data_IF_016302228711
#
_entry.id   IF_016302228711
#
_cell.length_a   1.000
_cell.length_b   1.000
_cell.length_c   1.000
_cell.angle_alpha   90.00
_cell.angle_beta   90.00
_cell.angle_gamma   90.00
#
_symmetry.space_group_name_H-M   'P 1'
#
loop_
_entity.id
_entity.type
_entity.pdbx_description
1 polymer ?
#
# COMPACT_ATOMS: atom_id res chain seq x y z
N UNK A 1 -12.37 -33.75 -44.39
CA UNK A 1 -11.35 -32.81 -44.62
C UNK A 1 -11.57 -31.68 -44.68
N UNK A 2 -11.86 -30.31 -43.65
CA UNK A 2 -11.35 -29.24 -43.69
C UNK A 2 -11.78 -28.62 -42.54
N UNK A 3 -11.28 -27.88 -41.94
CA UNK A 3 -11.67 -27.10 -40.53
C UNK A 3 -12.10 -25.76 -40.42
N UNK A 4 -13.72 -24.91 -40.51
CA UNK A 4 -13.54 -24.31 -40.51
C UNK A 4 -14.32 -23.25 -38.78
N UNK A 5 -13.10 -22.36 -38.69
CA UNK A 5 -13.16 -21.19 -37.52
C UNK A 5 -14.93 -20.92 -37.35
N UNK A 6 -15.08 -21.30 -36.30
CA UNK A 6 -16.48 -20.51 -35.82
C UNK A 6 -15.79 -19.42 -34.71
N UNK A 7 -15.42 -17.71 -34.93
CA UNK A 7 -15.60 -16.56 -33.97
C UNK A 7 -17.10 -16.55 -33.35
N UNK A 8 -17.18 -16.70 -32.63
CA UNK A 8 -18.43 -15.93 -32.05
C UNK A 8 -18.92 -14.81 -31.28
N UNK A 9 -19.03 -13.62 -32.16
CA UNK A 9 -19.54 -12.25 -31.88
C UNK A 9 -20.19 -12.34 -30.34
N UNK A 10 -19.24 -11.79 -29.14
CA UNK A 10 -20.09 -11.38 -27.98
C UNK A 10 -20.63 -10.44 -28.08
N UNK A 11 -21.97 -10.15 -27.74
CA UNK A 11 -22.73 -8.67 -28.08
C UNK A 11 -22.55 -7.90 -26.76
N UNK A 12 -22.04 -6.88 -26.83
CA UNK A 12 -21.48 -5.94 -25.78
C UNK A 12 -23.10 -4.86 -25.08
N UNK A 13 -22.70 -4.39 -24.22
CA UNK A 13 -23.35 -3.84 -22.97
C UNK A 13 -22.80 -2.37 -22.69
N UNK A 14 -23.72 -1.13 -22.89
CA UNK A 14 -23.04 0.19 -22.57
C UNK A 14 -24.01 0.56 -20.98
N UNK A 15 -23.40 0.94 -20.15
CA UNK A 15 -24.21 1.72 -18.95
C UNK A 15 -23.35 2.33 -18.29
N UNK A 16 -24.04 3.29 -17.70
CA UNK A 16 -23.61 4.12 -16.46
C UNK A 16 -23.44 3.66 -15.31
N UNK A 17 -21.96 3.44 -14.29
CA UNK A 17 -21.86 3.26 -12.98
C UNK A 17 -21.27 4.45 -12.15
N UNK A 18 -21.25 4.40 -11.08
CA UNK A 18 -20.51 4.95 -10.05
C UNK A 18 -18.86 4.63 -9.73
N UNK A 19 -17.93 5.62 -9.82
CA UNK A 19 -17.04 5.17 -10.13
C UNK A 19 -16.10 4.08 -8.95
N UNK A 20 -17.02 4.35 -7.60
CA UNK A 20 -16.69 3.26 -6.73
C UNK A 20 -16.73 2.00 -7.01
N UNK A 21 -17.54 1.65 -8.07
CA UNK A 21 -18.03 0.09 -8.30
C UNK A 21 -17.18 -0.36 -9.65
N UNK A 22 -15.68 0.32 -9.46
CA UNK A 22 -14.25 -0.35 -10.36
C UNK A 22 -13.25 -0.99 -9.52
N UNK A 23 -13.80 -0.64 -7.95
CA UNK A 23 -12.55 -1.63 -7.02
C UNK A 23 -12.99 -2.50 -6.95
N UNK A 24 -13.93 -3.62 -7.26
CA UNK A 24 -13.85 -4.69 -7.06
C UNK A 24 -13.54 -6.22 -7.81
N UNK A 25 -12.55 -5.65 -8.97
CA UNK A 25 -12.32 -7.01 -10.19
C UNK A 25 -11.16 -6.59 -10.78
N UNK A 26 -11.18 -8.23 -11.10
CA UNK A 26 -9.60 -8.70 -11.14
C UNK A 26 -8.96 -7.70 -12.71
N UNK A 27 -7.94 -7.49 -12.45
CA UNK A 27 -6.58 -7.45 -13.60
C UNK A 27 -6.62 -7.87 -14.67
N UNK A 28 -7.02 -7.25 -16.02
CA UNK A 28 -6.18 -7.52 -16.70
C UNK A 28 -7.26 -6.66 -18.17
N UNK A 29 -6.47 -5.88 -19.33
CA UNK A 29 -6.38 -5.77 -20.57
C UNK A 29 -7.59 -4.10 -20.47
N UNK A 30 -6.70 -3.15 -20.04
CA UNK A 30 -7.83 -2.16 -20.83
C UNK A 30 -6.66 -1.04 -21.84
N UNK A 31 -7.91 -1.05 -22.68
CA UNK A 31 -7.12 0.12 -23.76
C UNK A 31 -8.50 0.68 -24.23
N UNK A 32 -7.94 2.28 -24.76
CA UNK A 32 -8.26 3.31 -24.34
C UNK A 32 -8.67 3.82 -25.72
N UNK A 33 -9.91 4.29 -26.32
CA UNK A 33 -9.84 5.44 -27.51
C UNK A 33 -10.12 6.79 -27.16
N UNK A 34 -10.27 7.72 -28.12
CA UNK A 34 -10.06 9.16 -27.80
C UNK A 34 -11.47 10.01 -28.08
N UNK A 35 -11.42 10.99 -27.34
CA UNK A 35 -11.59 12.59 -27.43
C UNK A 35 -13.63 12.63 -26.77
N UNK A 36 -13.28 13.50 -25.78
CA UNK A 36 -14.53 14.37 -25.53
C UNK A 36 -14.41 15.51 -25.02
N UNK A 37 -14.54 16.97 -25.13
CA UNK A 37 -14.56 17.73 -24.72
C UNK A 37 -15.53 17.93 -23.84
N UNK A 38 -15.69 18.57 -22.65
CA UNK A 38 -16.57 19.48 -21.94
C UNK A 38 -15.92 20.45 -20.94
N UNK A 39 -16.55 21.33 -20.50
CA UNK A 39 -16.30 22.71 -20.14
C UNK A 39 -16.07 22.94 -18.25
N UNK A 40 -15.03 24.07 -18.07
CA UNK A 40 -14.90 23.86 -16.46
C UNK A 40 -16.01 23.55 -15.39
N UNK A 41 -16.17 23.91 -14.29
CA UNK A 41 -16.61 24.27 -13.39
C UNK A 41 -15.96 23.80 -11.92
N UNK A 42 -15.58 25.51 -11.45
CA UNK A 42 -15.31 25.19 -9.88
C UNK A 42 -16.11 24.38 -8.22
N UNK A 43 -15.38 24.00 -7.52
CA UNK A 43 -15.08 24.64 -6.16
C UNK A 43 -17.28 24.39 -5.28
N UNK A 44 -17.40 23.94 -4.53
CA UNK A 44 -18.04 23.84 -3.36
C UNK A 44 -18.39 22.27 -2.49
N UNK A 45 -18.54 22.41 -1.28
CA UNK A 45 -19.49 21.05 -0.39
C UNK A 45 -20.81 20.77 -0.82
N UNK A 46 -20.37 19.32 -1.35
CA UNK A 46 -21.68 18.45 -1.20
C UNK A 46 -21.50 17.72 -3.04
N UNK A 47 -19.64 17.79 -2.98
CA UNK A 47 -19.73 17.02 -4.91
C UNK A 47 -20.54 16.03 -4.82
N UNK A 48 -21.36 15.90 -6.25
CA UNK A 48 -21.76 14.54 -6.92
C UNK A 48 -20.76 13.76 -7.06
N UNK A 49 -21.01 12.49 -6.69
CA UNK A 49 -19.83 11.71 -6.73
C UNK A 49 -19.79 11.36 -8.81
N UNK A 50 -18.49 11.18 -9.02
CA UNK A 50 -18.46 11.49 -10.50
C UNK A 50 -18.76 9.92 -11.32
N UNK A 51 -19.78 9.95 -12.04
CA UNK A 51 -20.79 9.08 -12.89
C UNK A 51 -19.60 8.82 -14.42
N UNK A 52 -18.94 6.95 -14.12
CA UNK A 52 -19.11 7.11 -15.50
C UNK A 52 -19.29 6.18 -16.25
N UNK A 53 -19.36 6.39 -17.46
CA UNK A 53 -20.06 5.52 -18.87
C UNK A 53 -18.81 4.50 -18.84
N UNK A 54 -19.08 3.41 -19.08
CA UNK A 54 -18.60 2.11 -19.40
C UNK A 54 -19.62 1.00 -20.10
N UNK A 55 -18.56 0.42 -21.26
CA UNK A 55 -18.78 -0.62 -22.48
C UNK A 55 -18.27 -1.55 -21.59
N UNK A 56 -19.42 -2.81 -21.72
CA UNK A 56 -19.09 -4.22 -21.13
C UNK A 56 -19.50 -5.08 -21.57
N UNK A 57 -18.67 -6.43 -21.40
CA UNK A 57 -19.59 -7.50 -22.03
C UNK A 57 -20.59 -8.44 -21.21
N UNK A 58 -20.04 -8.33 -19.99
CA UNK A 58 -21.56 -8.91 -19.10
C UNK A 58 -21.51 -8.30 -17.57
N UNK A 59 -22.66 -8.69 -16.81
CA UNK A 59 -22.76 -8.59 -15.66
C UNK A 59 -22.58 -10.17 -14.53
N UNK A 60 -21.54 -9.17 -13.81
CA UNK A 60 -21.13 -11.18 -12.79
C UNK A 60 -22.70 -11.15 -12.10
N UNK A 61 -22.59 -12.65 -11.30
CA UNK A 61 -23.84 -12.72 -10.66
C UNK A 61 -23.64 -12.29 -9.13
N UNK A 62 -22.69 -11.27 -9.00
CA UNK A 62 -22.23 -10.63 -7.66
C UNK A 62 -22.68 -9.30 -7.84
N UNK A 63 -23.23 -8.37 -9.06
CA UNK A 63 -23.46 -7.35 -9.19
C UNK A 63 -21.98 -6.47 -10.18
N UNK A 64 -21.01 -7.34 -10.25
CA UNK A 64 -19.88 -6.75 -10.57
C UNK A 64 -19.98 -6.54 -12.02
N UNK A 65 -19.21 -5.99 -12.95
CA UNK A 65 -18.95 -6.27 -14.54
C UNK A 65 -17.60 -6.62 -15.23
N UNK A 66 -17.70 -7.14 -16.51
CA UNK A 66 -16.90 -8.29 -16.60
C UNK A 66 -16.55 -7.54 -18.11
N UNK A 67 -15.19 -7.14 -18.19
CA UNK A 67 -14.13 -6.35 -19.35
C UNK A 67 -14.64 -5.14 -20.00
N UNK A 68 -15.01 -4.40 -18.38
CA UNK A 68 -15.06 -2.74 -18.42
C UNK A 68 -14.17 -1.92 -19.27
N UNK A 69 -14.49 -1.12 -20.50
CA UNK A 69 -14.01 -0.17 -21.27
C UNK A 69 -14.60 0.93 -20.36
N UNK A 70 -13.91 2.16 -19.95
CA UNK A 70 -14.21 2.97 -19.69
C UNK A 70 -14.57 4.32 -21.11
N UNK A 71 -15.31 4.69 -20.83
CA UNK A 71 -16.07 5.40 -22.10
C UNK A 71 -15.91 7.18 -21.74
N UNK A 72 -16.13 7.34 -20.57
CA UNK A 72 -16.18 8.70 -20.28
C UNK A 72 -17.11 9.53 -18.72
N UNK A 73 -16.99 10.15 -18.43
CA UNK A 73 -17.59 10.73 -17.07
C UNK A 73 -18.61 11.45 -17.67
N UNK A 74 -20.08 11.41 -17.08
CA UNK A 74 -21.38 11.75 -17.49
C UNK A 74 -21.47 12.89 -16.25
N UNK A 75 -21.21 13.88 -15.99
CA UNK A 75 -22.07 15.13 -15.25
C UNK A 75 -23.30 15.46 -15.07
N UNK A 76 -23.96 15.01 -16.09
CA UNK A 76 -25.59 15.12 -16.34
C UNK A 76 -26.33 13.79 -15.85
N UNK A 77 -25.47 12.93 -14.86
CA UNK A 77 -26.28 11.81 -14.66
C UNK A 77 -25.78 11.54 -12.93
N UNK A 78 -26.91 11.57 -11.94
CA UNK A 78 -26.11 11.40 -10.20
C UNK A 78 -26.01 9.74 -10.41
N UNK A 79 -25.13 9.47 -9.49
CA UNK A 79 -25.26 7.96 -9.16
C UNK A 79 -26.11 7.59 -8.80
N UNK A 80 -26.86 7.67 -8.12
CA UNK A 80 -28.92 7.54 -7.48
C UNK A 80 -29.67 7.32 -9.46
N UNK A 81 -29.15 8.06 -10.51
CA UNK A 81 -29.98 7.89 -11.35
C UNK A 81 -29.26 6.59 -12.33
N UNK A 82 -28.62 6.16 -11.60
CA UNK A 82 -27.24 4.86 -12.54
C UNK A 82 -28.25 3.63 -12.38
N UNK A 83 -29.33 3.58 -13.11
CA UNK A 83 -29.65 1.84 -12.86
C UNK A 83 -29.14 0.73 -14.44
N UNK A 84 -29.73 -0.48 -13.78
CA UNK A 84 -29.11 -1.80 -14.89
C UNK A 84 -29.73 -1.81 -16.16
N UNK A 85 -29.09 -1.54 -17.01
CA UNK A 85 -29.46 -1.61 -18.62
C UNK A 85 -29.48 -3.19 -18.72
N UNK A 86 -31.14 -3.52 -19.28
CA UNK A 86 -31.08 -4.92 -20.26
C UNK A 86 -30.53 -4.73 -21.54
N UNK A 87 -30.04 -5.75 -21.93
CA UNK A 87 -29.53 -5.75 -23.26
C UNK A 87 -30.48 -5.53 -24.39
N UNK A 88 -30.39 -5.17 -25.34
CA UNK A 88 -31.57 -4.95 -26.17
C UNK A 88 -31.51 -5.54 -27.27
N UNK A 89 -32.36 -6.57 -26.98
CA UNK A 89 -32.01 -7.84 -28.25
C UNK A 89 -32.58 -7.76 -29.54
N UNK A 90 -31.95 -7.59 -30.71
CA UNK A 90 -31.88 -7.20 -32.03
C UNK A 90 -32.90 -8.44 -32.44
N UNK A 91 -34.06 -7.67 -32.57
CA UNK A 91 -35.18 -8.87 -33.41
C UNK A 91 -34.97 -9.31 -34.77
N UNK A 92 -34.15 -10.70 -34.83
CA UNK A 92 -33.91 -11.57 -35.85
C UNK A 92 -35.11 -12.49 -35.97
N UNK A 93 -35.48 -12.39 -37.69
CA UNK A 93 -36.80 -13.04 -37.80
C UNK A 93 -36.54 -14.50 -38.14
N UNK A 94 -37.70 -15.61 -37.65
CA UNK A 94 -37.14 -16.85 -37.68
C UNK A 94 -37.37 -17.82 -39.04
N UNK A 95 -36.99 -19.03 -38.56
CA UNK A 95 -38.14 -20.07 -39.12
C UNK A 95 -37.05 -21.74 -38.55
N UNK A 96 -37.66 -22.44 -37.99
CA UNK A 96 -38.10 -24.01 -38.86
C UNK A 96 -37.05 -25.03 -37.63
N UNK A 97 -38.09 -25.42 -36.70
CA UNK A 97 -38.30 -26.80 -36.85
C UNK A 97 -36.83 -27.75 -35.51
N UNK A 98 -37.37 -28.52 -34.97
CA UNK A 98 -37.10 -29.96 -34.24
C UNK A 98 -35.78 -30.22 -34.60
N UNK A 99 -35.14 -31.00 -33.44
CA UNK A 99 -35.67 -32.16 -32.32
C UNK A 99 -34.97 -33.28 -31.87
N UNK A 100 -35.77 -33.70 -31.09
CA UNK A 100 -34.98 -34.92 -29.59
C UNK A 100 -33.75 -35.35 -29.06
N UNK A 101 -34.13 -35.80 -28.30
CA UNK A 101 -33.58 -36.50 -27.00
C UNK A 101 -32.79 -37.65 -26.45
N UNK A 102 -31.84 -37.62 -25.29
CA UNK A 102 -31.65 -38.92 -24.56
C UNK A 102 -30.32 -39.59 -25.35
N UNK A 103 -29.47 -39.76 -23.93
CA UNK A 103 -30.05 -40.72 -22.69
C UNK A 103 -28.36 -41.46 -22.08
N UNK A 104 -28.38 -41.89 -20.80
CA UNK A 104 -27.00 -42.02 -19.87
C UNK A 104 -26.54 -42.90 -20.40
N UNK A 105 -25.29 -43.34 -19.69
CA UNK A 105 -24.19 -43.81 -18.67
C UNK A 105 -23.83 -45.28 -19.45
N UNK A 106 -23.40 -46.37 -18.44
CA UNK A 106 -22.25 -45.89 -17.44
C UNK A 106 -21.14 -46.39 -17.43
N UNK A 107 -20.48 -46.09 -16.47
CA UNK A 107 -19.50 -46.93 -15.59
C UNK A 107 -17.90 -48.10 -15.77
N UNK A 108 -16.93 -48.08 -15.73
CA UNK A 108 -16.05 -49.48 -15.56
C UNK A 108 -14.25 -49.17 -15.32
N UNK A 109 -13.76 -49.56 -14.13
CA UNK A 109 -12.66 -49.09 -13.04
C UNK A 109 -11.78 -50.03 -13.09
N UNK A 110 -10.30 -49.26 -13.10
CA UNK A 110 -9.14 -49.84 -12.33
C UNK A 110 -8.52 -51.38 -13.20
N UNK A 111 -7.39 -51.24 -12.90
CA UNK A 111 -6.20 -50.71 -11.38
C UNK A 111 -4.64 -50.78 -12.55
N UNK A 112 -3.79 -50.26 -11.47
CA UNK A 112 -1.87 -49.34 -11.93
C UNK A 112 -0.92 -50.73 -11.72
N UNK A 113 -0.01 -50.69 -11.78
CA UNK A 113 1.34 -50.19 -10.66
C UNK A 113 2.63 -49.45 -11.88
N UNK A 114 3.17 -49.18 -11.24
CA UNK A 114 3.38 -48.72 -9.98
C UNK A 114 4.92 -48.02 -10.21
N UNK A 115 5.43 -46.91 -9.22
CA UNK A 115 6.71 -46.14 -8.50
C UNK A 115 8.00 -45.78 -9.27
N UNK A 116 8.69 -44.56 -9.42
CA UNK A 116 8.77 -44.08 -8.04
C UNK A 116 9.42 -43.01 -7.79
N UNK A 117 9.57 -42.12 -6.87
CA UNK A 117 10.42 -41.28 -6.28
C UNK A 117 10.34 -39.52 -6.18
N UNK A 118 10.30 -38.80 -5.62
CA UNK A 118 9.95 -37.13 -5.13
C UNK A 118 12.06 -37.12 -4.67
N UNK A 119 12.00 -35.89 -4.35
CA UNK A 119 11.37 -35.16 -3.36
C UNK A 119 12.09 -33.09 -3.56
N UNK A 120 11.07 -31.99 -3.23
CA UNK A 120 10.82 -31.92 -1.99
C UNK A 120 10.39 -30.49 -2.04
N UNK A 121 9.38 -29.58 -1.07
CA UNK A 121 9.52 -28.12 -1.05
C UNK A 121 7.95 -28.11 -1.00
N UNK A 122 7.17 -28.10 -0.04
CA UNK A 122 5.59 -27.85 0.35
C UNK A 122 5.57 -26.37 1.12
N UNK A 123 4.45 -25.52 0.32
CA UNK A 123 3.73 -24.29 0.84
C UNK A 123 2.57 -25.06 2.57
N UNK A 124 2.56 -24.32 3.06
CA UNK A 124 1.55 -24.40 4.38
C UNK A 124 0.34 -23.60 4.06
N UNK A 125 -0.76 -23.51 3.83
CA UNK A 125 -1.74 -22.90 3.70
C UNK A 125 -2.40 -23.33 5.08
N UNK A 126 -3.29 -22.01 6.05
CA UNK A 126 -3.75 -22.12 6.64
C UNK A 126 -5.26 -22.01 6.84
N UNK A 127 -5.76 -23.09 7.29
CA UNK A 127 -7.09 -23.26 7.97
C UNK A 127 -7.51 -24.30 8.62
N UNK A 128 -8.17 -24.08 9.98
CA UNK A 128 -9.09 -24.42 10.67
C UNK A 128 -8.46 -26.16 11.32
N UNK A 129 -8.28 -25.77 12.54
CA UNK A 129 -8.93 -26.56 13.60
C UNK A 129 -8.76 -25.87 15.50
N UNK A 130 -10.23 -25.95 15.45
CA UNK A 130 -11.20 -26.16 17.25
C UNK A 130 -10.62 -27.01 17.91
N UNK A 131 -9.74 -26.99 18.90
CA UNK A 131 -9.63 -28.03 19.41
C UNK A 131 -10.31 -27.43 21.03
N UNK A 132 -11.13 -27.90 22.21
CA UNK A 132 -11.52 -27.61 23.15
C UNK A 132 -10.77 -27.74 24.00
N UNK A 133 -10.55 -27.49 25.65
CA UNK A 133 -9.58 -27.60 26.84
C UNK A 133 -10.64 -28.05 27.54
N UNK A 134 -11.25 -29.29 28.32
CA UNK A 134 -12.17 -29.50 29.13
C UNK A 134 -11.57 -28.42 30.67
N UNK A 135 -13.19 -28.33 31.19
CA UNK A 135 -12.92 -27.71 32.39
C UNK A 135 -13.21 -29.20 33.30
N UNK A 136 -12.49 -28.56 34.60
CA UNK A 136 -12.40 -29.50 35.94
C UNK A 136 -13.41 -28.86 36.58
N UNK A 137 -14.14 -29.33 37.39
CA UNK A 137 -14.86 -28.81 38.30
C UNK A 137 -14.39 -28.67 39.60
N UNK A 138 -15.52 -27.62 40.24
CA UNK A 138 -15.21 -27.01 41.29
C UNK A 138 -16.13 -27.53 42.58
N UNK A 139 -15.86 -27.82 43.44
CA UNK A 139 -16.28 -28.33 44.81
C UNK A 139 -17.57 -27.21 45.20
N UNK A 140 -18.58 -26.92 46.04
CA UNK A 140 -19.07 -25.73 46.42
C UNK A 140 -19.42 -25.65 48.17
N UNK A 141 -18.93 -24.58 48.89
CA UNK A 141 -19.40 -24.34 49.81
C UNK A 141 -18.81 -22.74 50.34
N UNK A 142 -19.87 -21.98 50.43
CA UNK A 142 -20.65 -20.63 50.81
C UNK A 142 -20.13 -19.78 51.56
N UNK A 143 -20.64 -18.26 51.99
CA UNK A 143 -21.37 -17.52 51.75
C UNK A 143 -21.72 -16.22 51.35
N UNK A 144 -22.71 -15.57 50.85
CA UNK A 144 -23.21 -14.88 50.47
C UNK A 144 -23.21 -13.08 51.26
N UNK A 145 -22.62 -12.01 51.15
CA UNK A 145 -22.83 -10.65 51.91
C UNK A 145 -24.45 -10.34 51.46
N UNK A 146 -24.43 -9.30 52.54
CA UNK A 146 -25.99 -8.91 52.49
C UNK A 146 -26.62 -7.61 51.69
N UNK A 147 -27.69 -7.44 51.49
CA UNK A 147 -28.18 -6.34 50.85
C UNK A 147 -28.06 -4.95 51.68
N UNK A 148 -27.66 -4.06 51.22
CA UNK A 148 -27.68 -1.99 51.79
C UNK A 148 -27.87 -1.77 50.56
N UNK A 149 -29.51 -0.65 50.38
CA UNK A 149 -30.03 -0.32 51.29
C UNK A 149 -30.21 1.42 50.25
N UNK A 150 -31.38 2.01 49.71
CA UNK A 150 -31.57 3.32 49.48
C UNK A 150 -31.29 4.27 50.22
N UNK A 151 -31.11 5.37 50.47
CA UNK A 151 -31.39 6.49 50.75
C UNK A 151 -30.12 7.53 50.81
N UNK A 152 -30.57 8.56 50.81
CA UNK A 152 -30.15 10.41 50.55
C UNK A 152 -29.32 11.13 49.33
N UNK A 153 -30.24 11.61 48.32
CA UNK A 153 -29.35 13.11 48.31
C UNK A 153 -28.70 13.90 49.05
N UNK A 154 -27.98 14.09 49.32
CA UNK A 154 -27.14 15.58 50.22
C UNK A 154 -26.34 16.07 49.21
N UNK A 155 -26.34 17.50 48.89
CA UNK A 155 -25.58 18.36 47.80
C UNK A 155 -24.10 18.72 49.36
N UNK A 156 -22.83 18.90 48.80
CA UNK A 156 -21.78 19.48 49.28
C UNK A 156 -20.75 19.80 47.87
N UNK A 157 -20.35 21.05 48.25
CA UNK A 157 -19.95 22.01 47.21
C UNK A 157 -18.56 21.17 47.13
N UNK A 158 -17.89 21.89 45.55
CA UNK A 158 -16.77 21.77 44.16
C UNK A 158 -15.34 22.37 45.30
N UNK A 159 -15.06 22.00 46.18
CA UNK A 159 -13.22 22.30 45.64
C UNK A 159 -12.92 21.44 44.52
N UNK A 160 -12.61 22.56 43.02
CA UNK A 160 -11.69 21.66 41.81
C UNK A 160 -10.25 21.49 42.20
N UNK A 161 -9.90 20.59 42.59
CA UNK A 161 -8.41 20.16 43.24
C UNK A 161 -8.17 20.72 41.37
N UNK A 162 -6.95 21.62 41.07
CA UNK A 162 -6.74 22.04 39.98
C UNK A 162 -5.85 20.94 39.38
N UNK A 163 -6.12 19.99 38.57
CA UNK A 163 -5.22 19.06 38.46
C UNK A 163 -4.19 19.24 37.57
N UNK A 164 -2.93 19.73 37.50
CA UNK A 164 -2.14 20.38 37.31
C UNK A 164 -1.08 18.84 36.19
N UNK A 165 -1.26 20.08 35.03
CA UNK A 165 -0.93 19.23 33.84
C UNK A 165 0.33 18.44 34.07
N UNK A 166 0.12 17.05 33.17
CA UNK A 166 1.55 16.27 33.23
C UNK A 166 2.84 16.96 33.02
N UNK A 167 3.58 17.51 34.34
CA UNK A 167 4.92 18.09 33.75
C UNK A 167 5.87 16.72 33.35
N UNK A 168 6.35 17.89 31.93
CA UNK A 168 6.88 16.97 30.65
C UNK A 168 8.41 16.34 31.42
N UNK A 169 8.74 15.23 31.17
CA UNK A 169 9.63 14.80 32.28
C UNK A 169 10.96 15.58 31.47
N UNK A 170 11.85 15.78 32.73
CA UNK A 170 12.94 16.05 32.30
C UNK A 170 14.08 15.81 31.43
N UNK A 171 15.06 16.94 30.44
CA UNK A 171 15.89 16.12 29.54
C UNK A 171 16.86 14.76 29.87
N UNK A 172 16.80 14.66 31.09
CA UNK A 172 17.63 13.12 31.50
C UNK A 172 16.51 12.19 31.61
N UNK A 173 15.53 12.43 32.14
CA UNK A 173 14.48 11.27 32.02
C UNK A 173 14.04 10.82 31.01
N UNK A 174 14.19 11.41 29.55
CA UNK A 174 13.99 11.48 27.93
C UNK A 174 15.46 10.57 27.21
N UNK A 175 16.63 10.69 27.91
CA UNK A 175 17.87 9.67 27.55
C UNK A 175 17.55 8.29 27.33
N UNK A 176 17.84 7.84 26.18
CA UNK A 176 17.32 6.42 26.09
C UNK A 176 19.29 5.29 26.46
N UNK A 177 19.00 5.06 27.25
CA UNK A 177 20.14 4.31 27.35
C UNK A 177 20.33 2.59 26.43
N UNK A 178 21.29 2.82 25.97
CA UNK A 178 21.48 1.55 24.46
C UNK A 178 22.02 0.42 25.76
N UNK A 179 21.26 -0.84 25.00
CA UNK A 179 21.74 -2.30 25.75
C UNK A 179 21.63 -3.02 24.74
N UNK A 180 23.17 -3.81 25.17
CA UNK A 180 23.87 -5.13 24.61
C UNK A 180 24.30 -4.28 22.87
N UNK A 181 24.87 -2.89 23.36
CA UNK A 181 25.27 -2.07 22.22
C UNK A 181 26.50 -3.19 21.32
N UNK A 182 27.05 -4.09 21.66
CA UNK A 182 28.03 -4.93 21.12
C UNK A 182 27.42 -5.98 20.33
N UNK A 183 25.95 -6.15 20.45
CA UNK A 183 24.87 -7.26 20.22
C UNK A 183 25.82 -6.89 18.16
N UNK A 184 25.99 -8.09 18.03
CA UNK A 184 26.29 -8.17 16.40
C UNK A 184 24.71 -8.23 15.22
N UNK A 185 24.22 -7.37 14.65
CA UNK A 185 22.97 -7.54 14.13
C UNK A 185 23.39 -8.09 12.26
N UNK A 186 24.51 -7.74 11.53
CA UNK A 186 25.32 -7.92 10.50
C UNK A 186 26.49 -9.23 10.88
N UNK A 187 26.33 -10.52 10.86
CA UNK A 187 27.36 -10.85 11.02
C UNK A 187 28.39 -11.28 10.50
N UNK A 188 28.02 -10.81 8.97
CA UNK A 188 29.00 -11.54 7.88
C UNK A 188 29.90 -9.86 7.72
N UNK A 189 29.41 -8.94 7.84
CA UNK A 189 30.07 -7.80 7.81
C UNK A 189 30.39 -7.21 9.51
N UNK A 190 30.14 -7.82 10.49
CA UNK A 190 30.07 -7.51 11.59
C UNK A 190 29.53 -6.53 12.54
N UNK A 191 28.75 -5.41 11.59
CA UNK A 191 27.63 -4.44 12.34
C UNK A 191 26.68 -4.86 13.47
N UNK A 192 27.45 -3.63 14.51
CA UNK A 192 26.79 -3.99 15.60
C UNK A 192 25.42 -3.13 16.05
N UNK A 193 24.27 -3.35 16.88
CA UNK A 193 23.39 -2.40 17.29
C UNK A 193 23.45 -1.03 17.61
N UNK A 194 25.27 -0.73 18.05
CA UNK A 194 26.07 0.33 18.45
C UNK A 194 26.14 1.08 16.72
N UNK A 195 26.91 0.10 16.00
CA UNK A 195 26.62 1.29 14.51
C UNK A 195 25.55 1.50 13.51
N UNK A 196 24.85 0.49 13.99
CA UNK A 196 23.08 0.82 13.20
C UNK A 196 22.35 2.18 14.13
N UNK A 197 22.77 2.72 15.54
CA UNK A 197 22.12 3.42 16.28
C UNK A 197 23.17 5.18 15.81
N UNK A 198 24.60 4.65 15.65
CA UNK A 198 25.28 5.91 15.18
C UNK A 198 25.29 6.14 14.16
N UNK A 199 24.61 5.63 13.13
CA UNK A 199 23.94 5.19 12.07
C UNK A 199 22.84 6.31 12.25
N UNK A 200 22.20 6.04 12.60
CA UNK A 200 20.58 6.79 12.56
C UNK A 200 20.93 8.05 13.07
N UNK A 201 21.72 8.52 14.82
CA UNK A 201 21.82 9.56 14.96
C UNK A 201 22.30 10.40 13.16
N UNK A 202 23.08 9.87 13.16
CA UNK A 202 24.07 10.49 12.00
C UNK A 202 22.88 11.38 10.93
N UNK A 203 22.39 10.41 10.33
CA UNK A 203 20.79 10.79 9.28
C UNK A 203 19.97 11.51 10.10
N UNK A 204 19.75 11.45 11.55
CA UNK A 204 18.62 12.06 11.60
C UNK A 204 17.71 13.20 11.68
N UNK A 205 19.33 14.32 11.52
CA UNK A 205 18.49 15.68 10.69
C UNK A 205 17.65 15.34 9.00
N UNK A 206 17.72 14.22 8.70
CA UNK A 206 17.40 14.09 7.19
C UNK A 206 16.21 13.75 7.16
N UNK A 207 16.08 12.46 8.50
CA UNK A 207 15.25 11.25 8.23
C UNK A 207 14.10 11.67 9.68
N UNK A 208 14.31 12.30 10.45
CA UNK A 208 13.35 12.93 11.00
C UNK A 208 11.94 13.92 10.51
N UNK A 209 12.43 14.58 10.30
CA UNK A 209 11.02 15.50 8.73
C UNK A 209 10.10 13.81 8.48
N UNK A 210 10.73 13.09 7.89
CA UNK A 210 9.83 12.24 7.05
C UNK A 210 9.10 11.22 8.48
N UNK A 211 9.91 10.97 9.46
CA UNK A 211 8.95 10.36 10.55
C UNK A 211 8.16 11.30 11.20
N UNK A 212 8.22 11.93 11.86
CA UNK A 212 7.19 13.42 12.28
C UNK A 212 5.78 13.25 11.75
N UNK A 213 5.02 13.04 13.34
CA UNK A 213 3.66 12.94 13.62
C UNK A 213 2.63 11.89 12.15
N UNK A 214 4.25 10.64 11.97
CA UNK A 214 3.93 9.39 11.49
C UNK A 214 3.50 8.50 12.43
N UNK A 215 2.45 7.42 12.06
CA UNK A 215 2.31 5.87 12.33
C UNK A 215 3.38 5.55 11.86
N UNK A 216 4.06 4.80 13.05
CA UNK A 216 5.22 3.50 12.10
C UNK A 216 4.79 2.35 12.58
N UNK A 217 5.26 1.42 11.89
CA UNK A 217 5.57 0.23 11.61
C UNK A 217 7.11 -0.45 11.96
N UNK A 218 7.35 -1.14 13.63
CA UNK A 218 8.64 -1.99 12.93
C UNK A 218 8.96 -3.08 12.57
N UNK A 219 9.89 -2.96 12.17
CA UNK A 219 10.42 -4.78 11.96
C UNK A 219 11.35 -5.00 12.88
N UNK A 220 11.10 -5.73 13.99
CA UNK A 220 12.60 -6.02 14.98
C UNK A 220 12.88 -6.98 15.11
N UNK A 221 14.33 -7.43 14.37
CA UNK A 221 15.60 -8.26 14.72
C UNK A 221 16.26 -7.73 15.89
N UNK A 222 15.80 -8.61 17.01
CA UNK A 222 16.09 -8.69 18.08
C UNK A 222 17.55 -9.25 18.56
N UNK A 223 17.83 -10.29 17.57
CA UNK A 223 18.74 -11.16 17.68
C UNK A 223 20.09 -11.26 15.64
N UNK A 224 19.31 -9.94 15.38
CA UNK A 224 20.57 -9.46 13.79
C UNK A 224 19.65 -10.05 12.88
N UNK A 225 20.28 -10.30 11.60
CA UNK A 225 19.43 -10.49 10.57
C UNK A 225 19.16 -11.92 9.95
N UNK A 226 19.88 -12.82 10.70
CA UNK A 226 20.09 -14.52 10.28
C UNK A 226 19.10 -15.05 11.95
N UNK A 227 18.27 -13.87 12.66
CA UNK A 227 17.70 -14.24 13.52
C UNK A 227 15.90 -14.32 13.09
N UNK A 228 15.26 -14.47 13.83
CA UNK A 228 13.88 -14.23 13.79
C UNK A 228 13.73 -12.54 13.52
N UNK A 229 12.37 -12.21 13.33
CA UNK A 229 11.74 -10.73 12.86
C UNK A 229 10.65 -11.38 13.19
N UNK A 230 9.62 -9.90 13.52
CA UNK A 230 8.39 -9.79 14.02
C UNK A 230 8.06 -8.67 13.50
N UNK A 231 7.00 -8.41 12.94
CA UNK A 231 6.38 -6.58 12.56
C UNK A 231 5.68 -6.59 13.72
N UNK A 232 5.50 -5.07 14.34
CA UNK A 232 5.21 -4.95 15.63
C UNK A 232 4.51 -2.92 15.19
N UNK A 233 3.02 -3.44 15.16
CA UNK A 233 2.09 -1.80 15.12
C UNK A 233 1.75 -1.86 16.08
N UNK A 234 1.34 -2.62 17.25
CA UNK A 234 0.46 -2.20 18.34
C UNK A 234 2.22 -1.63 19.54
N UNK A 235 2.08 -0.68 19.71
CA UNK A 235 2.92 -0.21 21.43
C UNK A 235 2.24 -1.12 22.49
N UNK A 236 3.89 -1.58 22.83
CA UNK A 236 2.96 -2.14 24.40
C UNK A 236 2.82 -1.13 25.56
N UNK A 237 2.46 -1.58 26.66
CA UNK A 237 2.07 -0.58 27.46
C UNK A 237 3.12 0.11 28.17
N UNK A 238 4.43 -1.07 28.22
CA UNK A 238 5.34 -0.44 29.31
C UNK A 238 6.18 0.63 28.60
N UNK A 239 5.83 0.91 26.76
CA UNK A 239 6.38 1.99 26.63
C UNK A 239 6.58 2.89 27.69
N UNK A 240 7.95 3.82 27.35
CA UNK A 240 8.05 4.99 28.36
C UNK A 240 6.86 6.07 28.08
N UNK A 241 6.88 6.55 28.79
CA UNK A 241 5.44 7.79 29.09
C UNK A 241 5.59 9.34 27.89
N UNK A 242 7.12 9.31 27.58
CA UNK A 242 7.68 10.40 26.77
C UNK A 242 7.45 10.04 25.11
N UNK A 243 7.44 8.36 25.32
CA UNK A 243 7.15 7.53 23.32
C UNK A 243 5.69 8.06 23.43
N UNK A 244 5.70 8.77 22.18
CA UNK A 244 4.16 9.51 21.68
C UNK A 244 3.48 7.96 20.83
N UNK A 245 2.45 8.11 20.97
CA UNK A 245 1.82 6.94 20.05
C UNK A 245 0.45 7.80 19.56
N UNK A 246 -0.24 6.96 18.61
CA UNK A 246 -0.99 7.15 17.68
C UNK A 246 -2.04 6.00 17.78
N UNK A 247 -3.20 6.19 18.29
CA UNK A 247 -4.25 5.52 18.63
C UNK A 247 -5.32 5.66 17.11
N UNK A 248 -5.43 4.23 16.71
CA UNK A 248 -5.78 3.97 15.11
C UNK A 248 -6.98 2.84 15.27
N UNK A 249 -7.83 2.90 14.79
CA UNK A 249 -9.14 1.57 15.26
C UNK A 249 -8.80 1.12 13.99
N UNK A 250 -8.37 -0.32 13.55
CA UNK A 250 -7.87 -1.43 13.15
C UNK A 250 -9.07 -1.79 12.21
N UNK A 251 -9.71 -1.68 11.28
CA UNK A 251 -10.77 -2.25 10.90
C UNK A 251 -10.34 -4.35 10.56
N UNK A 252 -8.95 -4.32 10.17
CA UNK A 252 -8.87 -5.85 10.18
C UNK A 252 -9.10 -7.05 11.64
N UNK A 253 -8.54 -5.82 12.47
CA UNK A 253 -8.49 -7.20 14.37
C UNK A 253 -9.62 -6.33 14.58
N UNK A 254 -10.59 -5.43 14.34
CA UNK A 254 -11.50 -4.88 14.93
C UNK A 254 -11.53 -4.11 16.21
N UNK A 255 -10.68 -3.80 16.49
CA UNK A 255 -10.03 -2.95 17.74
C UNK A 255 -8.98 -1.71 17.34
N UNK A 256 -9.04 -0.92 18.84
CA UNK A 256 -7.78 -0.19 18.09
C UNK A 256 -6.38 -0.51 18.61
N UNK A 257 -5.52 0.28 17.79
CA UNK A 257 -3.88 0.10 18.03
C UNK A 257 -3.10 1.18 18.04
N UNK A 258 -2.06 1.18 18.97
CA UNK A 258 -1.39 2.13 19.14
C UNK A 258 -0.34 2.08 18.63
N UNK A 259 -0.02 2.89 17.73
CA UNK A 259 1.32 2.71 16.42
C UNK A 259 2.63 3.97 17.03
N UNK A 260 3.77 3.60 16.78
CA UNK A 260 4.41 4.20 17.49
C UNK A 260 4.59 5.58 16.68
N UNK A 261 5.01 6.76 17.13
CA UNK A 261 5.68 7.79 16.79
C UNK A 261 6.23 8.39 16.92
N UNK A 262 8.03 8.82 16.11
CA UNK A 262 8.89 9.37 16.36
C UNK A 262 8.93 10.46 15.60
N UNK A 263 9.50 11.42 16.63
CA UNK A 263 9.22 12.95 16.53
C UNK A 263 10.50 13.20 16.56
N UNK A 264 11.78 12.58 17.11
CA UNK A 264 13.19 13.40 18.04
C UNK A 264 13.86 12.23 17.79
N UNK A 265 15.53 12.44 18.32
CA UNK A 265 16.51 11.76 18.14
C UNK A 265 16.43 10.71 19.14
N UNK A 266 15.83 10.71 20.63
CA UNK A 266 15.41 9.78 21.55
C UNK A 266 14.44 9.00 21.29
N UNK A 267 13.22 9.18 20.86
CA UNK A 267 12.11 8.15 20.46
C UNK A 267 12.75 7.68 19.10
N UNK A 268 14.04 7.74 18.05
CA UNK A 268 14.25 6.93 17.40
C UNK A 268 15.54 6.36 17.44
N UNK A 269 16.04 6.50 18.62
CA UNK A 269 17.28 5.75 19.47
C UNK A 269 16.21 4.97 20.27
N UNK A 270 14.95 5.71 20.81
CA UNK A 270 14.51 4.06 21.47
C UNK A 270 13.79 3.06 20.55
N UNK A 271 13.23 3.19 19.41
CA UNK A 271 12.86 2.10 18.39
C UNK A 271 14.11 1.40 17.84
N UNK A 272 15.03 1.76 17.81
CA UNK A 272 16.14 0.83 17.35
C UNK A 272 16.91 0.43 18.23
N UNK A 273 17.04 1.00 19.59
CA UNK A 273 17.23 -0.08 20.74
C UNK A 273 16.61 -1.26 21.14
N UNK A 274 15.32 -0.78 20.65
CA UNK A 274 14.41 -2.39 20.65
C UNK A 274 14.62 -3.03 19.83
N UNK A 275 15.51 -3.44 18.78
CA UNK A 275 15.81 -3.88 17.28
C UNK A 275 15.41 -3.81 16.20
N UNK A 276 14.94 -2.66 16.09
CA UNK A 276 13.90 -2.18 14.52
C UNK A 276 15.43 -1.82 14.02
N UNK A 277 15.13 -2.59 12.53
CA UNK A 277 15.86 -2.81 11.71
C UNK A 277 15.46 -1.43 10.55
N UNK A 278 14.23 -1.98 9.94
CA UNK A 278 13.58 -1.24 8.91
C UNK A 278 12.79 0.30 9.68
N UNK A 279 12.28 1.05 9.18
CA UNK A 279 11.58 1.84 9.83
C UNK A 279 10.41 2.12 8.98
N UNK A 280 9.24 1.23 8.81
CA UNK A 280 8.07 1.18 8.27
C UNK A 280 7.11 2.84 8.64
N UNK A 281 6.74 3.39 7.65
CA UNK A 281 5.91 4.95 7.81
C UNK A 281 4.77 4.95 6.97
N UNK A 282 4.00 5.67 7.61
CA UNK A 282 2.72 5.62 7.05
C UNK A 282 2.54 6.75 5.68
N UNK A 283 1.80 6.95 4.68
CA UNK A 283 2.07 8.44 3.79
C UNK A 283 1.39 9.67 4.53
N UNK A 284 0.17 8.89 5.52
CA UNK A 284 -0.14 10.42 6.54
C UNK A 284 0.22 10.49 7.49
N UNK A 285 -0.32 11.57 7.90
CA UNK A 285 0.26 11.82 9.58
C UNK A 285 -1.34 11.89 10.70
N UNK A 286 -0.72 11.79 11.93
CA UNK A 286 -1.62 11.78 12.76
C UNK A 286 -2.84 12.53 12.74
N UNK A 287 -2.80 13.85 12.40
CA UNK A 287 -3.51 15.11 12.24
C UNK A 287 -4.87 14.91 10.65
N UNK A 288 -3.85 13.86 10.68
CA UNK A 288 -5.03 14.21 8.73
C UNK A 288 -4.41 12.80 8.04
N UNK A 289 -5.24 11.66 9.00
CA UNK A 289 -4.88 9.89 8.99
C UNK A 289 -5.46 9.95 7.43
N UNK A 290 -6.54 10.32 7.09
CA UNK A 290 -7.02 9.76 5.76
C UNK A 290 -6.42 10.51 4.61
N UNK A 291 -5.76 11.66 4.50
CA UNK A 291 -5.22 12.07 3.52
C UNK A 291 -3.63 12.65 3.39
N UNK A 292 -3.02 11.50 2.92
CA UNK A 292 -1.44 10.88 2.85
C UNK A 292 -0.82 12.45 2.09
N UNK A 293 0.40 12.58 2.47
CA UNK A 293 1.27 13.19 2.12
C UNK A 293 1.95 13.61 0.96
N UNK A 294 2.39 12.30 0.59
CA UNK A 294 2.91 11.64 -0.82
C UNK A 294 2.00 10.69 -1.87
N UNK A 295 2.06 10.47 -2.72
CA UNK A 295 1.74 9.24 -3.11
C UNK A 295 3.16 8.39 -4.10
N UNK A 296 3.69 7.30 -3.91
CA UNK A 296 4.34 6.39 -4.49
C UNK A 296 4.31 5.56 -5.38
N UNK A 297 4.71 5.45 -6.09
CA UNK A 297 4.87 4.64 -7.16
C UNK A 297 6.10 3.31 -7.32
N UNK A 298 6.22 1.81 -6.32
CA UNK A 298 7.16 1.15 -6.13
C UNK A 298 7.29 -0.04 -7.30
N UNK A 299 8.32 0.67 -7.90
CA UNK A 299 8.76 -0.60 -8.79
C UNK A 299 9.50 -1.68 -8.15
N UNK A 300 8.70 -3.12 -7.97
CA UNK A 300 9.63 -3.80 -7.72
C UNK A 300 9.71 -5.08 -9.01
N UNK A 301 10.95 -5.26 -8.93
CA UNK A 301 11.59 -6.36 -10.29
C UNK A 301 10.53 -7.54 -10.46
N UNK A 302 10.42 -7.91 -9.54
CA UNK A 302 10.17 -9.33 -8.81
C UNK A 302 10.33 -10.59 -10.04
N UNK A 303 12.07 -10.61 -10.01
CA UNK A 303 12.73 -11.46 -11.14
C UNK A 303 13.18 -10.59 -12.18
N UNK A 304 12.46 -9.37 -12.71
CA UNK A 304 13.18 -8.62 -13.89
C UNK A 304 15.04 -8.48 -13.17
N UNK A 305 15.45 -7.95 -14.44
CA UNK A 305 16.75 -7.55 -13.94
C UNK A 305 16.58 -6.03 -13.55
N UNK A 306 17.42 -5.76 -13.02
CA UNK A 306 17.24 -4.19 -11.93
C UNK A 306 17.53 -3.33 -12.79
N UNK A 307 18.08 -3.42 -13.92
CA UNK A 307 18.09 -2.30 -15.13
C UNK A 307 17.07 -2.11 -15.98
N UNK A 308 15.73 -3.28 -15.83
CA UNK A 308 14.60 -2.82 -16.28
C UNK A 308 14.10 -2.17 -15.38
N UNK A 309 14.46 -2.44 -13.93
CA UNK A 309 13.13 -1.31 -13.04
C UNK A 309 14.02 0.02 -13.38
N UNK A 310 15.36 0.54 -13.66
CA UNK A 310 15.65 1.54 -13.91
C UNK A 310 15.62 2.02 -15.35
N UNK A 311 14.69 1.48 -16.16
CA UNK A 311 14.37 1.94 -17.87
C UNK A 311 13.18 2.18 -17.08
N UNK A 312 12.13 1.03 -16.94
CA UNK A 312 10.72 1.85 -16.52
C UNK A 312 10.74 2.80 -15.48
N UNK A 313 11.75 3.41 -14.16
CA UNK A 313 11.93 4.70 -13.50
C UNK A 313 12.06 5.77 -14.26
N UNK A 314 13.13 5.45 -15.57
CA UNK A 314 12.74 6.84 -16.54
C UNK A 314 12.03 6.78 -17.72
N UNK A 315 11.11 6.13 -17.92
CA UNK A 315 9.82 6.14 -18.94
C UNK A 315 8.94 7.10 -17.77
N UNK A 316 8.59 7.04 -16.62
CA UNK A 316 8.46 7.28 -15.58
C UNK A 316 8.33 8.82 -15.30
N UNK A 317 9.31 8.83 -15.22
CA UNK A 317 10.54 10.08 -14.61
C UNK A 317 9.87 10.72 -16.16
N UNK A 318 10.13 10.47 -17.10
CA UNK A 318 9.78 11.34 -18.65
C UNK A 318 8.24 11.52 -18.51
N UNK A 319 7.42 10.86 -18.30
CA UNK A 319 5.82 10.80 -18.31
C UNK A 319 5.63 12.33 -17.17
N UNK A 320 6.25 12.27 -16.19
CA UNK A 320 5.96 13.18 -15.06
C UNK A 320 6.08 13.96 -15.25
N UNK A 321 7.90 14.87 -15.96
CA UNK A 321 7.95 15.84 -16.41
C UNK A 321 6.90 16.57 -17.61
N UNK A 322 6.83 15.49 -18.27
CA UNK A 322 5.85 15.98 -19.24
C UNK A 322 4.77 16.66 -19.10
N UNK A 323 3.70 16.13 -18.21
CA UNK A 323 2.67 16.53 -17.15
C UNK A 323 2.97 17.53 -16.58
N UNK A 324 4.30 17.82 -16.08
CA UNK A 324 4.92 19.23 -15.00
C UNK A 324 4.43 18.22 -14.34
N UNK A 325 4.47 17.38 -13.13
CA UNK A 325 4.64 17.01 -12.46
C UNK A 325 5.93 16.80 -11.16
N UNK A 326 5.93 17.74 -10.04
CA UNK A 326 7.17 17.19 -9.84
C UNK A 326 7.36 16.00 -9.39
N UNK A 327 8.61 15.03 -8.99
CA UNK A 327 8.44 13.59 -8.75
C UNK A 327 9.72 13.74 -8.16
N UNK A 328 10.18 12.43 -7.60
CA UNK A 328 11.21 12.31 -6.46
C UNK A 328 11.57 11.01 -5.97
N UNK A 329 12.98 10.45 -6.66
CA UNK A 329 12.95 8.91 -6.49
C UNK A 329 14.25 8.52 -5.08
N UNK A 330 13.92 7.32 -4.89
CA UNK A 330 14.76 6.50 -3.91
C UNK A 330 14.92 4.98 -4.37
N UNK A 331 15.98 4.42 -3.41
CA UNK A 331 16.24 2.99 -3.57
C UNK A 331 15.43 2.83 -2.90
N UNK A 332 14.71 1.55 -3.31
CA UNK A 332 13.89 0.99 -2.11
C UNK A 332 15.47 0.70 -0.79
N UNK A 333 16.62 0.43 -1.25
CA UNK A 333 17.36 -0.36 0.11
C UNK A 333 17.50 -2.13 -0.37
N UNK A 334 16.56 -2.28 -1.12
CA UNK A 334 16.87 -3.63 -1.43
C UNK A 334 16.81 -3.57 -2.79
N UNK A 335 15.55 -4.60 -3.62
CA UNK A 335 15.87 -4.47 -5.49
C UNK A 335 15.07 -3.99 -5.94
N UNK A 336 14.07 -2.52 -5.50
CA UNK A 336 13.57 -2.09 -6.34
C UNK A 336 13.49 -0.35 -6.22
N UNK A 337 12.93 0.47 -6.76
CA UNK A 337 13.20 2.04 -6.89
C UNK A 337 11.60 2.42 -6.22
N UNK A 338 11.42 3.54 -5.83
CA UNK A 338 10.53 4.30 -5.11
C UNK A 338 10.34 5.84 -5.68
N UNK A 339 9.55 6.15 -6.40
CA UNK A 339 9.09 7.48 -7.23
C UNK A 339 7.83 7.73 -6.42
N UNK A 340 8.17 9.25 -5.49
CA UNK A 340 7.15 9.75 -5.02
C UNK A 340 6.67 11.10 -5.75
N UNK A 341 5.44 11.49 -5.13
CA UNK A 341 4.96 12.76 -5.98
C UNK A 341 4.45 13.56 -4.52
N UNK A 342 4.59 14.24 -4.60
CA UNK A 342 4.41 15.52 -3.41
C UNK A 342 2.33 15.84 -3.13
N UNK A 343 1.47 15.21 -2.06
CA UNK A 343 0.09 15.36 -2.40
C UNK A 343 0.06 16.57 -1.26
N UNK A 344 0.80 17.00 -0.08
CA UNK A 344 0.59 17.66 0.83
C UNK A 344 -1.18 17.29 1.38
N UNK A 345 -1.17 16.45 1.74
CA UNK A 345 -2.47 16.16 2.24
C UNK A 345 -3.81 16.24 1.93
N UNK A 346 -3.76 16.99 0.71
CA UNK A 346 -4.51 17.52 0.05
C UNK A 346 -5.77 16.87 -0.69
N UNK A 347 -5.65 15.37 -0.94
CA UNK A 347 -6.36 14.13 -1.55
C UNK A 347 -6.60 12.96 -0.64
N UNK A 348 -7.73 12.05 -0.22
CA UNK A 348 -7.62 11.10 0.24
C UNK A 348 -7.04 9.83 -0.22
N UNK A 349 -6.90 8.87 0.24
CA UNK A 349 -6.62 7.64 -0.26
C UNK A 349 -6.92 7.41 -1.31
N UNK A 350 -8.32 7.31 -1.37
CA UNK A 350 -9.12 6.63 -3.08
C UNK A 350 -8.98 7.56 -4.37
N UNK A 351 -8.52 8.67 -4.34
CA UNK A 351 -7.97 9.60 -5.38
C UNK A 351 -6.67 9.37 -5.45
N UNK A 352 -5.82 9.51 -4.11
CA UNK A 352 -4.38 8.87 -4.56
C UNK A 352 -4.36 7.78 -5.04
N UNK A 353 -4.94 6.59 -4.73
CA UNK A 353 -4.50 5.39 -5.36
C UNK A 353 -5.37 4.99 -6.64
N UNK A 354 -6.30 6.12 -6.98
CA UNK A 354 -6.63 5.88 -8.51
C UNK A 354 -5.62 6.32 -9.28
N UNK A 355 -5.12 7.68 -9.03
CA UNK A 355 -4.49 8.62 -9.69
C UNK A 355 -2.79 7.90 -10.18
N UNK A 356 -2.60 7.15 -9.01
CA UNK A 356 -1.20 6.31 -8.75
C UNK A 356 -1.60 4.86 -10.17
N UNK A 357 -2.37 4.47 -10.17
CA UNK A 357 -3.08 3.69 -10.92
C UNK A 357 -2.86 4.00 -12.58
N UNK A 358 -3.50 5.19 -12.84
CA UNK A 358 -3.37 5.63 -13.90
C UNK A 358 -2.22 6.61 -14.50
N UNK A 359 -1.23 6.78 -13.60
CA UNK A 359 0.13 6.72 -14.03
C UNK A 359 0.86 5.47 -14.31
N UNK A 360 0.66 4.45 -13.49
CA UNK A 360 1.23 2.98 -13.86
C UNK A 360 0.31 2.62 -14.73
N UNK A 361 -0.60 3.05 -15.07
CA UNK A 361 -0.66 2.37 -16.39
C UNK A 361 -0.23 2.71 -17.40
N UNK A 362 -0.02 4.27 -17.37
CA UNK A 362 0.70 4.70 -18.85
C UNK A 362 2.26 4.19 -18.63
N UNK A 363 2.92 4.19 -17.56
CA UNK A 363 4.28 3.30 -17.34
C UNK A 363 4.24 2.15 -18.12
N UNK A 364 2.90 1.35 -17.80
CA UNK A 364 3.06 -0.08 -18.61
C UNK A 364 2.81 0.69 -20.11
N UNK A 365 2.03 1.17 -20.49
CA UNK A 365 2.06 1.69 -21.58
C UNK A 365 3.37 2.28 -22.33
N UNK A 366 4.41 3.03 -21.75
CA UNK A 366 5.69 3.37 -22.23
C UNK A 366 6.24 1.83 -22.82
N UNK A 367 6.22 0.98 -21.45
CA UNK A 367 6.97 -0.23 -21.19
C UNK A 367 6.40 -1.27 -21.51
N UNK A 368 5.50 -1.77 -22.28
CA UNK A 368 4.80 -2.99 -22.19
C UNK A 368 5.66 -4.13 -21.74
N UNK A 369 7.16 -4.19 -22.82
CA UNK A 369 7.57 -6.02 -22.86
C UNK A 369 8.36 -6.09 -21.29
N UNK A 370 8.28 -4.89 -20.91
CA UNK A 370 9.25 -5.37 -19.76
C UNK A 370 8.42 -5.03 -18.06
N UNK A 371 7.29 -4.55 -18.18
CA UNK A 371 6.04 -3.79 -17.24
C UNK A 371 5.06 -4.52 -17.13
N UNK A 372 4.63 -4.44 -15.69
CA UNK A 372 2.95 -4.40 -15.52
C UNK A 372 2.84 -4.07 -14.10
N UNK A 373 1.56 -4.16 -14.17
CA UNK A 373 0.74 -3.73 -13.27
C UNK A 373 -0.38 -5.07 -12.53
N UNK A 374 -0.39 -6.25 -13.31
CA UNK A 374 -0.61 -7.68 -12.79
C UNK A 374 -0.48 -7.69 -11.46
N UNK A 375 -1.28 -8.28 -10.77
CA UNK A 375 -1.09 -8.65 -9.15
C UNK A 375 -0.59 -10.89 -9.59
N UNK A 376 -1.05 -11.19 -9.86
CA UNK A 376 -0.77 -12.76 -9.80
C UNK A 376 0.83 -12.84 -10.22
N UNK A 377 1.61 -13.49 -9.27
CA UNK A 377 3.47 -13.81 -9.47
C UNK A 377 3.60 -14.66 -11.06
N UNK A 378 2.28 -15.47 -10.97
CA UNK A 378 2.52 -16.31 -12.50
C UNK A 378 2.27 -15.62 -13.53
N UNK A 379 1.47 -14.33 -13.59
CA UNK A 379 1.37 -13.38 -14.78
C UNK A 379 2.57 -12.52 -14.96
N UNK A 380 3.58 -12.19 -14.60
CA UNK A 380 4.65 -11.08 -14.32
C UNK A 380 5.68 -12.02 -15.35
N UNK A 381 5.90 -12.27 -15.83
CA UNK A 381 6.51 -12.87 -16.68
C UNK A 381 8.05 -12.55 -16.89
N UNK A 382 8.80 -12.18 -15.73
CA UNK A 382 9.90 -11.67 -15.55
C UNK A 382 10.20 -10.21 -15.61
N UNK A 383 8.60 -9.59 -15.66
CA UNK A 383 8.88 -8.14 -15.65
C UNK A 383 8.56 -7.35 -14.51
N UNK A 384 9.11 -5.52 -13.93
CA UNK A 384 8.93 -5.02 -13.43
C UNK A 384 7.26 -4.68 -13.07
N UNK A 385 6.65 -5.23 -11.66
CA UNK A 385 6.07 -4.80 -11.37
C UNK A 385 5.53 -3.14 -10.83
N UNK A 386 5.00 -2.32 -11.39
CA UNK A 386 4.83 -1.06 -10.81
C UNK A 386 3.45 -0.93 -9.62
N UNK A 387 3.69 -1.28 -8.57
CA UNK A 387 2.45 -1.25 -7.62
C UNK A 387 2.10 0.33 -6.91
N UNK A 388 1.24 0.19 -7.57
CA UNK A 388 0.45 1.34 -7.18
C UNK A 388 -0.61 1.22 -6.08
N UNK A 389 -0.35 0.18 -5.67
CA UNK A 389 -1.39 -0.80 -4.23
C UNK A 389 -0.68 -0.28 -2.39
N UNK A 390 0.15 0.20 -2.73
CA UNK A 390 1.06 0.98 -1.60
C UNK A 390 0.41 2.35 -1.59
N UNK A 391 -0.80 2.81 -2.67
CA UNK A 391 -1.12 4.17 -1.56
C UNK A 391 -2.70 3.76 -1.13
N UNK A 392 -2.70 2.89 0.16
CA UNK A 392 -4.32 2.27 0.38
C UNK A 392 -3.40 2.75 2.23
N UNK A 393 -4.86 3.39 2.44
CA UNK A 393 -5.14 3.79 3.81
C UNK A 393 -4.35 2.65 4.94
N UNK A 394 -3.26 2.69 5.98
CA UNK A 394 -2.62 2.29 6.34
C UNK A 394 -1.27 0.67 5.82
N UNK A 395 -1.31 1.30 4.23
CA UNK A 395 -0.27 0.62 3.78
C UNK A 395 1.42 1.39 4.40
N UNK A 396 2.20 0.56 3.97
CA UNK A 396 3.78 1.40 4.60
C UNK A 396 4.15 1.47 3.30
N UNK A 397 5.75 2.15 3.31
CA UNK A 397 7.01 2.29 2.75
C UNK A 397 7.71 2.63 3.57
N UNK A 398 8.95 1.76 3.51
CA UNK A 398 9.80 1.84 4.15
C UNK A 398 10.61 3.60 4.11
N UNK A 399 11.03 4.13 5.01
CA UNK A 399 11.34 5.31 5.45
C UNK A 399 12.61 5.54 4.30
N UNK A 400 12.72 6.62 3.72
CA UNK A 400 13.86 7.38 3.60
C UNK A 400 14.75 7.43 4.38
N UNK A 401 16.54 6.75 4.22
CA UNK A 401 17.12 6.51 4.70
C UNK A 401 17.02 5.67 6.12
N UNK A 402 16.57 4.44 5.73
CA UNK A 402 15.97 3.63 6.80
C UNK A 402 16.79 2.14 6.31
N UNK A 403 17.46 2.01 7.31
CA UNK A 403 18.42 0.47 6.85
C UNK A 403 17.68 -0.62 6.56
N UNK A 404 18.10 -1.85 5.71
CA UNK A 404 17.40 -2.81 5.32
C UNK A 404 18.21 -3.95 5.88
N UNK A 405 17.24 -4.74 6.43
CA UNK A 405 17.91 -6.05 7.22
C UNK A 405 18.71 -7.11 5.85
N UNK A 406 19.78 -6.95 5.22
CA UNK A 406 20.47 -7.33 4.31
C UNK A 406 21.64 -7.18 4.62
N UNK A 407 22.13 -7.96 3.67
CA UNK A 407 23.57 -8.00 4.05
C UNK A 407 24.54 -6.80 3.29
N UNK A 408 25.73 -6.27 3.64
CA UNK A 408 25.84 -5.17 3.52
C UNK A 408 25.24 -3.81 4.32
N UNK A 409 24.31 -4.38 4.85
CA UNK A 409 23.17 -3.02 5.59
C UNK A 409 22.82 -1.79 4.44
N UNK A 410 21.88 -2.27 3.73
CA UNK A 410 21.51 -1.24 2.53
C UNK A 410 21.02 -0.50 3.45
N UNK A 411 20.49 1.27 2.24
CA UNK A 411 20.03 1.69 2.96
C UNK A 411 18.63 2.06 1.67
N UNK A 412 17.51 2.51 2.40
CA UNK A 412 16.54 3.33 1.05
C UNK A 412 16.74 4.90 0.86
N UNK A 413 18.16 4.49 -0.36
CA UNK A 413 18.52 5.76 -0.66
C UNK A 413 18.09 6.99 -1.07
N UNK A 414 17.71 8.15 -0.67
CA UNK A 414 17.45 9.05 -1.72
C UNK A 414 18.13 9.62 -2.62
N UNK A 415 17.84 9.74 -4.28
CA UNK A 415 18.71 10.05 -5.15
C UNK A 415 18.27 11.26 -5.89
N UNK A 416 18.82 11.82 -7.11
CA UNK A 416 18.90 13.21 -7.83
C UNK A 416 18.26 11.70 -8.81
N UNK A 417 17.58 12.49 -9.70
CA UNK A 417 17.03 11.56 -11.04
C UNK A 417 18.45 11.74 -11.77
N UNK A 418 19.26 12.01 -12.09
CA UNK A 418 20.69 11.83 -13.05
C UNK A 418 21.47 11.15 -12.54
N UNK A 419 21.41 10.44 -10.90
CA UNK A 419 22.03 9.30 -10.64
C UNK A 419 21.20 8.01 -11.37
N UNK A 420 19.85 7.97 -11.32
CA UNK A 420 19.20 6.68 -11.82
C UNK A 420 19.46 6.40 -13.45
N UNK A 421 20.38 5.98 -13.36
CA UNK A 421 21.29 5.55 -15.31
C UNK A 421 21.75 3.64 -14.41
N UNK A 422 21.60 3.12 -16.09
CA UNK A 422 21.96 1.73 -15.94
C UNK A 422 23.46 1.34 -15.25
N UNK A 423 23.89 2.07 -14.81
CA UNK A 423 25.14 2.35 -13.82
C UNK A 423 24.91 2.39 -12.02
N UNK A 424 23.44 2.33 -11.97
CA UNK A 424 22.98 2.49 -10.56
C UNK A 424 23.25 1.34 -10.00
N UNK A 425 23.64 1.28 -8.71
CA UNK A 425 23.40 -0.05 -8.05
C UNK A 425 23.19 0.32 -6.52
N UNK A 426 22.02 -0.10 -6.13
CA UNK A 426 21.20 -0.03 -4.74
C UNK A 426 22.54 -0.56 -3.78
N UNK A 427 23.52 -1.68 -3.65
CA UNK A 427 24.24 -2.12 -3.06
C UNK A 427 25.26 -1.10 -2.32
N UNK A 428 25.70 0.18 -2.81
CA UNK A 428 26.26 0.89 -2.90
C UNK A 428 26.47 2.01 -1.72
N UNK A 429 25.14 1.52 -1.31
CA UNK A 429 24.21 2.96 -0.44
C UNK A 429 23.99 1.78 1.29
N UNK A 430 25.13 1.84 2.09
CA UNK A 430 24.79 1.27 3.21
C UNK A 430 25.33 2.28 4.29
N UNK A 431 24.78 1.47 5.22
CA UNK A 431 24.51 2.36 6.91
C UNK A 431 26.55 3.09 6.50
N UNK A 432 27.35 2.60 6.26
CA UNK A 432 28.79 3.18 6.15
C UNK A 432 28.81 4.17 5.13
N UNK A 433 28.13 3.96 4.02
CA UNK A 433 28.50 4.74 2.61
C UNK A 433 27.66 6.22 2.94
N UNK A 434 26.39 6.01 3.07
CA UNK A 434 25.00 7.11 3.14
C UNK A 434 25.84 8.16 3.97
N UNK A 435 26.40 8.41 5.41
CA UNK A 435 26.01 9.40 5.53
C UNK A 435 27.01 10.50 5.30
N UNK A 436 28.21 9.87 5.26
CA UNK A 436 29.26 11.47 4.30
C UNK A 436 28.27 11.57 2.71
N UNK A 437 27.61 11.44 2.05
CA UNK A 437 27.18 11.20 1.16
C UNK A 437 25.86 12.20 1.41
N UNK A 438 25.18 12.79 2.32
CA UNK A 438 24.26 13.16 2.52
C UNK A 438 24.71 14.70 3.36
N UNK A 439 25.94 14.40 4.06
CA UNK A 439 26.53 15.45 4.39
C UNK A 439 26.77 16.80 3.78
N UNK A 440 27.33 16.25 2.50
CA UNK A 440 27.59 16.58 0.63
C UNK A 440 26.49 17.12 0.11
N UNK A 441 25.95 16.38 -0.11
CA UNK A 441 24.46 16.22 -0.96
C UNK A 441 23.15 17.24 -0.52
N UNK A 442 23.19 17.05 0.85
CA UNK A 442 21.86 17.37 1.64
C UNK A 442 21.06 16.14 0.79
N UNK A 443 19.50 16.61 1.29
CA UNK A 443 18.68 15.58 0.81
C UNK A 443 17.72 15.66 -0.52
N UNK A 444 18.18 15.07 -1.43
CA UNK A 444 17.21 15.28 -2.68
C UNK A 444 15.71 15.04 -2.64
N UNK A 445 14.89 14.39 -1.30
CA UNK A 445 13.99 13.81 -1.54
C UNK A 445 13.29 14.91 -1.09
N UNK A 446 13.87 15.80 -0.20
CA UNK A 446 13.32 17.07 1.10
C UNK A 446 11.91 17.71 0.15
N UNK A 447 11.68 17.88 -0.75
CA UNK A 447 10.98 18.64 -1.35
C UNK A 447 9.59 17.71 -1.83
N UNK A 448 9.64 16.72 -1.43
CA UNK A 448 8.54 15.60 -1.13
C UNK A 448 7.73 16.15 -0.32
N UNK A 449 8.29 16.79 1.25
CA UNK A 449 7.64 16.99 2.24
C UNK A 449 6.90 18.24 2.47
N UNK A 450 6.80 19.31 1.21
CA UNK A 450 6.31 20.28 1.59
C UNK A 450 5.98 20.66 0.15
N UNK A 451 5.85 20.09 -1.07
CA UNK A 451 5.19 20.40 -2.43
C UNK A 451 3.76 19.76 -2.14
N UNK A 452 3.07 19.99 -3.45
CA UNK A 452 1.78 19.25 -3.57
C UNK A 452 1.81 19.51 -5.38
N UNK A 453 1.20 18.63 -5.76
CA UNK A 453 0.40 18.69 -6.91
C UNK A 453 -1.04 19.04 -7.17
N UNK A 454 -1.35 19.65 -8.57
CA UNK A 454 -2.48 19.40 -8.70
C UNK A 454 -3.40 18.60 -9.41
N UNK A 455 -3.89 17.23 -9.02
CA UNK A 455 -4.67 16.31 -9.18
C UNK A 455 -5.57 16.23 -10.56
N UNK A 456 -6.41 17.65 -10.61
CA UNK A 456 -7.44 17.82 -11.55
C UNK A 456 -7.07 18.58 -12.49
N UNK A 457 -5.84 19.72 -12.45
CA UNK A 457 -5.23 20.45 -13.67
C UNK A 457 -4.48 18.78 -14.82
N UNK A 458 -3.85 18.05 -13.74
CA UNK A 458 -3.17 17.06 -14.62
C UNK A 458 -4.29 16.19 -15.77
N UNK A 459 -5.37 15.82 -14.48
CA UNK A 459 -6.49 14.83 -15.77
C UNK A 459 -7.34 15.79 -16.75
N UNK A 460 -7.06 17.20 -16.46
CA UNK A 460 -7.82 18.13 -17.81
C UNK A 460 -6.84 18.28 -18.47
N UNK A 461 -5.55 18.28 -18.33
CA UNK A 461 -4.38 18.01 -19.51
C UNK A 461 -4.37 16.75 -20.04
N UNK A 462 -4.74 16.01 -19.30
CA UNK A 462 -4.70 14.53 -20.43
C UNK A 462 -5.91 14.04 -21.18
N UNK A 463 -7.18 14.94 -20.73
CA UNK A 463 -8.09 14.30 -21.63
C UNK A 463 -7.63 15.86 -22.75
N UNK A 464 -7.34 17.10 -22.62
CA UNK A 464 -6.95 17.67 -23.84
C UNK A 464 -6.12 16.92 -25.21
N UNK A 465 -4.67 16.17 -24.52
CA UNK A 465 -3.70 15.17 -25.32
C UNK A 465 -4.62 14.41 -25.95
N UNK A 466 -6.01 13.51 -25.50
CA UNK A 466 -6.69 13.02 -25.90
C UNK A 466 -7.98 13.20 -26.97
N UNK A 467 -7.55 14.10 -27.29
CA UNK A 467 -9.03 14.93 -27.76
C UNK A 467 -8.00 14.99 -29.25
N UNK A 468 -8.19 14.13 -30.31
CA UNK A 468 -7.63 13.94 -31.57
C UNK A 468 -7.82 15.44 -32.35
N UNK A 469 -6.86 15.85 -32.21
CA UNK A 469 -6.84 17.41 -33.90
C UNK A 469 -8.19 17.20 -34.38
N UNK A 470 -9.29 18.37 -34.37
CA UNK A 470 -10.19 18.53 -34.89
C UNK A 470 -9.91 19.84 -36.56
#
# INVERSE_FOLDING_TARGET
MRAASRGGDREEARQLVPLETLDGLAQDQVSAPAGVRHRRLHDAPGHARPVCEVRFTEWTRDGGIRHPAFLGLRDDKRPEDCVREAPVVARRGGAGAEGSAGVAGPRGSLPLPGSCWAPSGRVWSVDSLRERVPATPADPSAPAPPPRGRAGARTRASRRSSSEAPKEPGADERRVTITNPRKVFWPDEGYTKSDLIDYYDSVSPWLLPYLRDRPLVLTRYPDGIKGKSFFQKDAPEWIPSWIRTARIHSHDVGRDIDYFVVDDRESLRYVVNLGTIPLHLWSSRRQSLDHPDWLVLDLDPKGAPFTDVVKVARALHRILEELALPSYVKTSGATGLHILLPLGARYDYDVTRTFARLLAVMGVEAEPAISTIARPLRSRGGKVYIDFGQNGQGQTIVAPFSVRPLPGAPVSCPLRWEEVTATLDPSRFTITTAPARFQKLGDPLAPVLTGWIDVAATLRKLERRSAPDR
#
